data_IF_132146376097
#
_entry.id   IF_132146376097
#
_cell.length_a   1.000
_cell.length_b   1.000
_cell.length_c   1.000
_cell.angle_alpha   90.00
_cell.angle_beta   90.00
_cell.angle_gamma   90.00
#
_symmetry.space_group_name_H-M   'P 1'
#
loop_
_entity.id
_entity.type
_entity.pdbx_description
1 polymer ?
#
# COMPACT_ATOMS: atom_id res chain seq x y z
N UNK A 1 -46.02 -26.91 -65.26
CA UNK A 1 -46.43 -25.99 -64.23
C UNK A 1 -45.73 -26.24 -62.78
N UNK A 2 -44.60 -25.75 -62.33
CA UNK A 2 -43.84 -25.46 -61.36
C UNK A 2 -43.03 -27.02 -60.61
N UNK A 3 -41.60 -26.31 -60.36
CA UNK A 3 -40.96 -25.16 -59.65
C UNK A 3 -39.43 -26.02 -60.37
N UNK A 4 -38.67 -24.76 -60.49
CA UNK A 4 -37.02 -25.00 -60.37
C UNK A 4 -36.72 -24.37 -59.03
N UNK A 5 -36.32 -25.16 -58.00
CA UNK A 5 -35.43 -24.90 -57.05
C UNK A 5 -34.50 -24.17 -57.34
N UNK A 6 -33.86 -22.89 -56.59
CA UNK A 6 -32.61 -22.33 -57.06
C UNK A 6 -31.89 -22.49 -55.47
N UNK A 7 -30.63 -22.90 -55.55
CA UNK A 7 -29.74 -23.08 -54.73
C UNK A 7 -29.60 -21.95 -53.86
N UNK A 8 -29.81 -21.41 -52.40
CA UNK A 8 -29.50 -20.47 -52.29
C UNK A 8 -28.45 -20.55 -51.40
N UNK A 9 -27.06 -20.14 -51.70
CA UNK A 9 -26.10 -20.10 -50.93
C UNK A 9 -26.79 -18.90 -49.59
N UNK A 10 -26.31 -19.64 -48.64
CA UNK A 10 -26.16 -19.55 -47.03
C UNK A 10 -24.79 -19.24 -46.50
N UNK A 11 -24.49 -18.02 -46.09
CA UNK A 11 -23.13 -17.89 -45.69
C UNK A 11 -22.38 -18.18 -44.64
N UNK A 12 -21.24 -18.54 -44.45
CA UNK A 12 -20.47 -18.78 -43.81
C UNK A 12 -20.43 -17.67 -42.90
N UNK A 13 -20.94 -18.05 -41.22
CA UNK A 13 -20.47 -17.16 -40.13
C UNK A 13 -19.44 -17.32 -39.32
N UNK A 14 -18.39 -16.54 -39.60
CA UNK A 14 -17.28 -16.63 -39.57
C UNK A 14 -17.35 -16.52 -37.42
N UNK A 15 -16.48 -17.55 -36.83
CA UNK A 15 -16.39 -17.94 -35.87
C UNK A 15 -16.31 -16.18 -35.04
N UNK A 16 -17.27 -15.83 -34.16
CA UNK A 16 -16.97 -15.04 -32.92
C UNK A 16 -15.71 -15.26 -31.79
N UNK A 17 -14.70 -14.77 -32.48
CA UNK A 17 -13.53 -14.94 -31.15
C UNK A 17 -13.69 -13.83 -30.15
N UNK A 18 -14.96 -14.42 -29.33
CA UNK A 18 -14.79 -13.88 -28.03
C UNK A 18 -13.02 -13.52 -27.51
N UNK A 19 -12.42 -12.33 -27.64
CA UNK A 19 -11.38 -11.78 -27.08
C UNK A 19 -12.24 -11.53 -25.70
N UNK A 20 -11.70 -12.11 -25.03
CA UNK A 20 -11.33 -11.80 -23.66
C UNK A 20 -10.27 -10.31 -23.02
N UNK A 21 -10.67 -9.35 -22.99
CA UNK A 21 -10.05 -8.27 -22.69
C UNK A 21 -9.74 -8.62 -21.28
N UNK A 22 -8.28 -9.63 -21.14
CA UNK A 22 -8.22 -9.49 -19.60
C UNK A 22 -8.15 -8.10 -19.09
N UNK A 23 -8.28 -7.26 -18.59
CA UNK A 23 -7.62 -6.16 -17.93
C UNK A 23 -6.82 -6.31 -17.14
N UNK A 24 -6.00 -6.93 -17.32
CA UNK A 24 -4.47 -7.42 -16.33
C UNK A 24 -3.93 -5.84 -16.23
N UNK A 25 -3.54 -5.39 -14.97
CA UNK A 25 -2.62 -4.11 -14.71
C UNK A 25 -1.53 -4.55 -15.02
N UNK A 26 -0.64 -4.30 -16.43
CA UNK A 26 0.31 -4.17 -17.20
C UNK A 26 1.81 -3.86 -15.95
N UNK A 27 2.25 -4.71 -15.22
CA UNK A 27 3.27 -4.67 -14.46
C UNK A 27 4.63 -4.46 -15.49
N UNK A 28 5.58 -2.96 -15.03
CA UNK A 28 6.16 -2.52 -15.94
C UNK A 28 7.76 -3.77 -16.35
N UNK A 29 8.14 -3.25 -17.27
CA UNK A 29 9.36 -4.13 -18.12
C UNK A 29 10.55 -4.24 -16.96
N UNK A 30 11.29 -5.28 -16.39
CA UNK A 30 12.12 -5.20 -15.28
C UNK A 30 12.77 -4.01 -15.69
N UNK A 31 13.40 -3.45 -14.50
CA UNK A 31 14.36 -2.42 -14.97
C UNK A 31 15.95 -3.09 -14.03
N UNK A 32 17.13 -3.02 -14.56
CA UNK A 32 18.48 -3.16 -14.25
C UNK A 32 18.47 -1.84 -12.94
N UNK A 33 18.78 -2.03 -11.79
CA UNK A 33 19.20 -1.46 -10.89
C UNK A 33 21.36 -1.67 -10.45
N UNK A 34 21.54 -0.54 -11.24
CA UNK A 34 22.86 -0.30 -11.43
C UNK A 34 23.74 0.14 -9.50
N UNK A 35 23.02 0.37 -9.03
CA UNK A 35 23.50 0.90 -7.90
C UNK A 35 23.24 0.46 -6.89
N UNK A 36 23.41 -1.31 -6.82
CA UNK A 36 22.90 -2.07 -5.52
C UNK A 36 24.06 -1.99 -4.36
N UNK A 37 25.28 -1.60 -4.48
CA UNK A 37 26.10 -1.60 -3.02
C UNK A 37 25.52 -0.81 -2.25
N UNK A 38 25.34 0.33 -2.85
CA UNK A 38 25.12 1.56 -1.67
C UNK A 38 23.67 1.83 -1.43
N UNK A 39 22.66 0.78 -2.18
CA UNK A 39 21.32 0.68 -1.84
C UNK A 39 20.75 0.44 -0.67
N UNK A 40 20.45 1.23 0.57
CA UNK A 40 20.27 0.69 1.49
C UNK A 40 18.83 0.18 1.55
N UNK A 41 17.54 0.13 0.36
CA UNK A 41 16.63 -0.08 0.06
C UNK A 41 17.03 -1.31 -0.28
N UNK A 42 18.27 -1.91 -1.20
CA UNK A 42 18.39 -3.46 -1.71
C UNK A 42 18.82 -4.32 -1.18
N UNK A 43 19.70 -3.81 -0.31
CA UNK A 43 20.34 -4.51 1.27
C UNK A 43 19.15 -4.95 2.24
N UNK A 44 18.29 -4.09 2.32
CA UNK A 44 17.16 -3.87 3.55
C UNK A 44 16.11 -5.20 3.06
N UNK A 45 15.72 -5.56 1.36
CA UNK A 45 14.74 -6.22 1.00
C UNK A 45 15.35 -7.55 0.53
N UNK A 46 16.12 -7.33 0.70
CA UNK A 46 17.69 -8.89 0.50
C UNK A 46 17.98 -9.60 1.90
N UNK A 47 17.97 -8.73 2.83
CA UNK A 47 18.44 -8.94 4.29
C UNK A 47 16.84 -9.71 4.88
N UNK A 48 15.91 -8.68 4.76
CA UNK A 48 14.35 -8.85 5.10
C UNK A 48 14.13 -10.28 4.23
N UNK A 49 14.22 -10.71 2.60
CA UNK A 49 13.75 -11.67 2.53
C UNK A 49 14.61 -13.47 2.92
N UNK A 50 15.90 -13.07 2.87
CA UNK A 50 16.38 -13.99 4.25
C UNK A 50 16.40 -14.34 5.43
N UNK A 51 15.50 -13.38 6.30
CA UNK A 51 15.01 -13.43 7.55
C UNK A 51 13.49 -14.21 7.58
N UNK A 52 13.05 -13.59 6.61
CA UNK A 52 11.60 -14.23 6.28
C UNK A 52 11.62 -15.63 6.00
N UNK A 53 12.59 -15.90 5.02
CA UNK A 53 12.93 -17.68 4.53
C UNK A 53 13.27 -18.36 5.85
N UNK A 54 14.47 -18.01 6.72
CA UNK A 54 15.11 -18.24 7.76
C UNK A 54 13.87 -18.84 8.96
N UNK A 55 13.34 -17.80 9.45
CA UNK A 55 11.53 -17.64 10.10
C UNK A 55 11.07 -18.81 9.71
N UNK A 56 10.83 -19.31 8.57
CA UNK A 56 9.88 -20.13 8.25
C UNK A 56 10.64 -21.69 8.31
N UNK A 57 11.71 -21.51 7.81
CA UNK A 57 12.62 -22.45 8.41
C UNK A 57 12.38 -23.16 9.74
N UNK A 58 12.56 -22.24 10.79
CA UNK A 58 12.45 -22.44 12.01
C UNK A 58 11.17 -22.85 12.90
N UNK A 59 10.51 -22.77 12.49
CA UNK A 59 9.13 -23.09 12.25
C UNK A 59 8.61 -24.26 12.22
N UNK A 60 9.51 -24.90 11.53
CA UNK A 60 9.50 -26.24 11.16
C UNK A 60 10.53 -26.99 11.98
N UNK A 61 11.68 -26.55 12.88
CA UNK A 61 12.44 -27.17 13.54
C UNK A 61 12.28 -26.51 14.84
N UNK A 62 13.01 -27.43 16.13
CA UNK A 62 12.90 -27.47 17.19
C UNK A 62 13.95 -26.49 18.00
N UNK A 63 13.70 -24.87 18.86
CA UNK A 63 14.12 -24.07 18.98
C UNK A 63 16.10 -24.43 18.79
N UNK A 64 16.38 -23.35 18.14
CA UNK A 64 18.05 -23.46 18.11
C UNK A 64 18.30 -22.30 19.56
N UNK A 65 19.07 -22.93 20.45
CA UNK A 65 19.69 -22.33 21.34
C UNK A 65 21.20 -21.50 21.00
N UNK A 66 20.76 -20.38 20.55
CA UNK A 66 22.29 -19.62 20.89
C UNK A 66 21.53 -17.73 20.27
N UNK A 67 21.62 -16.92 21.20
CA UNK A 67 23.22 -15.90 21.33
C UNK A 67 23.17 -14.60 20.48
N UNK A 68 22.33 -13.62 20.80
CA UNK A 68 22.39 -12.26 20.40
C UNK A 68 23.74 -12.13 19.67
N UNK A 69 23.10 -11.97 18.38
CA UNK A 69 23.93 -11.16 17.24
C UNK A 69 22.95 -10.29 16.75
N UNK A 70 23.02 -8.50 17.07
CA UNK A 70 22.36 -7.59 17.26
C UNK A 70 22.61 -6.80 15.77
N UNK A 71 21.96 -8.05 14.49
CA UNK A 71 21.60 -7.57 13.26
C UNK A 71 20.51 -6.40 13.14
N UNK A 72 20.41 -5.43 12.99
CA UNK A 72 19.15 -4.93 12.42
C UNK A 72 18.04 -5.54 12.09
N UNK A 73 17.05 -5.93 13.03
CA UNK A 73 16.22 -6.54 12.20
C UNK A 73 15.31 -5.71 11.05
N UNK A 74 15.87 -6.18 9.09
CA UNK A 74 15.71 -5.62 8.60
C UNK A 74 13.38 -6.33 7.86
N UNK A 75 13.05 -5.46 8.41
CA UNK A 75 11.23 -5.72 8.50
C UNK A 75 11.26 -4.98 9.71
N UNK A 76 11.43 -4.90 10.38
CA UNK A 76 11.16 -3.98 11.57
C UNK A 76 10.67 -3.03 11.48
N UNK A 77 9.89 -2.42 11.96
CA UNK A 77 9.45 -0.75 12.16
C UNK A 77 10.89 0.01 12.23
N UNK A 78 11.30 0.93 11.39
CA UNK A 78 12.06 1.69 11.47
C UNK A 78 11.43 3.31 11.66
N UNK A 79 12.24 4.04 12.64
CA UNK A 79 12.04 5.30 12.91
C UNK A 79 12.02 6.40 11.63
N UNK A 80 11.39 7.64 11.33
CA UNK A 80 11.63 8.27 10.11
C UNK A 80 12.19 9.80 11.20
N UNK A 81 13.03 10.07 11.18
CA UNK A 81 13.42 11.26 11.83
C UNK A 81 13.13 12.38 10.73
N UNK A 82 12.93 13.52 11.30
CA UNK A 82 12.41 14.89 10.49
C UNK A 82 11.30 15.04 10.18
N UNK A 83 10.39 14.65 11.18
CA UNK A 83 9.34 14.14 10.64
C UNK A 83 8.26 15.32 9.71
N UNK A 84 8.32 16.25 10.32
CA UNK A 84 8.09 18.03 10.19
C UNK A 84 8.62 18.12 8.68
N UNK A 85 9.64 18.46 8.10
CA UNK A 85 10.33 18.29 7.25
C UNK A 85 9.93 17.89 5.87
N UNK A 86 9.58 16.53 6.34
CA UNK A 86 9.55 15.20 5.29
C UNK A 86 7.98 15.15 4.66
N UNK A 87 7.95 16.14 2.86
CA UNK A 87 7.33 16.34 2.19
C UNK A 87 6.09 15.02 2.12
N UNK A 88 7.21 13.86 1.91
CA UNK A 88 6.04 12.30 1.68
C UNK A 88 5.18 11.88 3.04
N UNK A 89 6.17 12.21 4.06
CA UNK A 89 5.18 12.21 5.19
C UNK A 89 3.59 12.69 5.55
N UNK A 90 4.28 14.20 5.28
CA UNK A 90 2.95 14.83 5.23
C UNK A 90 2.28 15.09 4.48
N UNK A 91 2.52 14.45 2.98
CA UNK A 91 1.36 13.96 2.40
C UNK A 91 0.46 13.16 2.85
N UNK A 92 1.35 11.89 2.65
CA UNK A 92 0.47 11.02 3.45
C UNK A 92 -0.50 10.95 5.00
N UNK A 93 0.19 11.72 5.55
CA UNK A 93 -0.93 12.45 6.27
C UNK A 93 -2.30 13.01 6.02
N UNK A 94 -1.58 13.92 5.16
CA UNK A 94 -2.82 15.07 4.19
C UNK A 94 -3.79 13.33 3.87
N UNK A 95 -3.87 12.80 3.08
CA UNK A 95 -4.18 11.86 2.31
C UNK A 95 -5.10 10.93 3.31
N UNK A 96 -4.20 10.84 4.08
CA UNK A 96 -5.04 9.83 5.58
C UNK A 96 -6.52 10.41 6.30
N UNK A 97 -6.16 11.53 6.33
CA UNK A 97 -7.22 12.72 7.26
C UNK A 97 -8.57 12.80 5.93
N UNK A 98 -8.37 13.14 4.88
CA UNK A 98 -9.04 13.20 3.61
C UNK A 98 -9.71 11.99 3.33
N UNK A 99 -9.32 11.03 3.05
CA UNK A 99 -9.82 10.01 3.03
C UNK A 99 -10.91 9.56 4.53
N UNK A 100 -10.42 9.40 5.38
CA UNK A 100 -11.44 9.41 6.49
C UNK A 100 -12.45 10.56 6.64
N UNK A 101 -12.34 12.10 6.26
CA UNK A 101 -13.19 12.89 6.05
C UNK A 101 -14.27 12.33 4.54
N UNK A 102 -13.62 11.73 3.75
CA UNK A 102 -14.29 11.10 2.57
C UNK A 102 -15.39 10.24 3.02
N UNK A 103 -14.89 8.99 3.94
CA UNK A 103 -15.59 8.14 4.20
C UNK A 103 -16.94 8.30 5.26
N UNK A 104 -16.41 9.45 6.23
CA UNK A 104 -17.62 9.80 6.74
C UNK A 104 -18.90 10.23 6.01
N UNK A 105 -18.45 11.54 5.00
CA UNK A 105 -19.30 11.17 3.87
C UNK A 105 -20.46 10.62 3.61
N UNK A 106 -19.44 9.34 3.04
CA UNK A 106 -20.04 8.20 2.14
C UNK A 106 -21.56 7.36 2.99
N UNK A 107 -20.52 7.55 4.49
CA UNK A 107 -21.45 6.79 5.19
C UNK A 107 -22.92 7.46 5.82
N UNK A 108 -23.03 8.89 5.41
CA UNK A 108 -24.01 9.64 5.87
C UNK A 108 -24.20 9.54 7.66
N UNK A 109 -22.64 9.82 7.58
CA UNK A 109 -22.48 9.34 9.54
C UNK A 109 -23.27 11.06 10.00
N UNK A 110 -24.49 10.82 10.82
CA UNK A 110 -24.92 11.96 11.35
C UNK A 110 -24.12 12.58 12.49
N UNK A 111 -23.64 13.60 12.06
CA UNK A 111 -22.80 14.65 13.50
C UNK A 111 -21.47 13.69 13.20
N UNK A 112 -20.76 13.61 12.44
CA UNK A 112 -19.30 13.23 12.43
C UNK A 112 -18.30 14.60 12.27
N UNK A 113 -18.01 15.49 12.94
CA UNK A 113 -17.19 16.37 12.85
C UNK A 113 -16.23 16.09 11.84
N UNK A 114 -15.87 17.14 10.00
CA UNK A 114 -14.63 16.86 9.56
C UNK A 114 -13.39 17.41 10.37
N UNK A 115 -12.50 16.82 9.84
CA UNK A 115 -11.07 17.05 10.65
C UNK A 115 -10.16 17.85 9.56
N UNK A 116 -9.86 18.53 9.95
CA UNK A 116 -8.40 19.51 9.13
C UNK A 116 -7.18 19.48 9.24
N UNK A 117 -6.32 19.00 8.50
CA UNK A 117 -4.89 18.41 8.58
C UNK A 117 -4.30 19.45 9.11
N UNK A 118 -3.40 19.38 10.47
CA UNK A 118 -2.42 20.39 10.91
C UNK A 118 -0.91 19.43 10.11
N UNK A 119 -0.72 18.67 10.93
CA UNK A 119 1.02 18.36 10.77
C UNK A 119 0.91 17.11 11.37
N UNK A 120 2.47 15.81 10.60
CA UNK A 120 2.59 14.95 11.39
C UNK A 120 3.64 15.02 12.16
N UNK A 121 3.58 14.51 13.62
CA UNK A 121 4.48 14.76 14.69
C UNK A 121 5.71 13.38 14.60
N UNK A 122 4.84 11.81 14.49
CA UNK A 122 6.19 11.22 14.35
C UNK A 122 5.44 10.08 13.65
N UNK A 123 6.49 9.74 12.78
CA UNK A 123 6.47 8.95 11.82
C UNK A 123 7.53 7.36 12.08
N UNK A 124 7.05 5.65 11.60
CA UNK A 124 7.58 5.10 11.46
C UNK A 124 7.25 4.45 9.70
N UNK A 125 8.06 3.63 9.81
CA UNK A 125 8.26 2.71 8.69
C UNK A 125 8.04 1.54 8.39
N UNK A 126 7.62 0.62 7.50
CA UNK A 126 7.78 -0.77 7.41
C UNK A 126 8.13 -1.31 5.58
N UNK A 127 9.07 -2.09 5.97
CA UNK A 127 8.30 -3.10 4.74
C UNK A 127 7.19 -3.95 4.60
N UNK A 128 6.48 -3.66 3.73
CA UNK A 128 5.10 -5.17 3.21
C UNK A 128 5.39 -5.34 1.85
N UNK A 129 4.26 -5.53 1.23
CA UNK A 129 4.23 -5.74 -0.09
C UNK A 129 4.20 -4.11 -0.59
N UNK A 130 4.97 -2.95 -0.57
CA UNK A 130 5.08 -2.07 -0.51
C UNK A 130 5.89 -1.13 0.56
N UNK A 131 5.72 0.00 1.23
CA UNK A 131 6.04 0.93 2.30
C UNK A 131 4.53 1.05 3.19
N UNK A 132 4.31 0.74 4.25
CA UNK A 132 3.89 1.20 5.39
C UNK A 132 4.36 2.27 6.27
N UNK A 133 3.28 3.48 6.50
CA UNK A 133 3.57 3.93 7.72
C UNK A 133 2.74 4.11 8.20
N UNK A 134 3.84 4.26 9.71
CA UNK A 134 2.80 4.59 10.85
C UNK A 134 2.76 5.79 11.49
N UNK A 135 2.26 6.86 11.31
CA UNK A 135 1.95 8.15 11.80
C UNK A 135 1.06 8.36 12.77
N UNK A 136 1.70 9.11 13.42
CA UNK A 136 1.03 9.73 14.77
C UNK A 136 0.71 11.32 13.92
N UNK A 137 -0.93 11.65 13.38
CA UNK A 137 -1.26 13.13 13.26
C UNK A 137 -2.01 13.80 14.21
N UNK A 138 -1.59 14.75 13.69
CA UNK A 138 -2.76 16.05 14.62
C UNK A 138 -3.43 16.71 13.11
N UNK A 139 -4.74 16.85 13.78
CA UNK A 139 -5.79 17.39 13.56
C UNK A 139 -6.56 18.30 14.07
N UNK A 140 -7.43 19.32 13.31
CA UNK A 140 -8.19 20.02 14.36
C UNK A 140 -9.57 19.74 13.74
N UNK A 141 -11.04 19.74 14.35
CA UNK A 141 -12.00 19.59 14.26
C UNK A 141 -12.60 20.70 13.93
N UNK A 142 -14.30 21.01 13.87
CA UNK A 142 -14.74 21.84 13.50
C UNK A 142 -14.68 23.50 14.42
N UNK A 143 -14.19 22.43 15.44
CA UNK A 143 -14.45 23.79 17.09
C UNK A 143 -12.89 24.00 16.80
N UNK A 144 -11.63 24.23 16.10
CA UNK A 144 -10.41 24.35 16.49
C UNK A 144 -9.57 23.26 17.42
N UNK A 145 -10.44 22.59 17.90
CA UNK A 145 -9.86 21.87 19.17
C UNK A 145 -8.76 20.69 18.58
N UNK A 146 -7.37 20.75 18.58
CA UNK A 146 -6.19 19.74 18.03
C UNK A 146 -6.61 18.02 18.88
N UNK A 147 -6.26 17.51 18.03
CA UNK A 147 -6.83 16.28 18.11
C UNK A 147 -5.49 15.14 17.58
N UNK A 148 -5.45 13.96 18.48
CA UNK A 148 -3.86 13.12 17.69
C UNK A 148 -4.34 11.76 17.44
N UNK A 149 -4.22 11.38 15.92
CA UNK A 149 -4.55 10.19 15.32
C UNK A 149 -3.88 8.86 15.06
N UNK A 150 -3.34 8.02 15.45
CA UNK A 150 -2.45 7.29 14.71
C UNK A 150 -3.37 6.40 12.99
N UNK A 151 -2.44 6.70 12.43
CA UNK A 151 -2.70 6.38 10.95
C UNK A 151 -1.43 5.30 10.49
N UNK A 152 -2.38 4.34 9.93
CA UNK A 152 -1.48 2.91 8.71
C UNK A 152 -1.75 3.78 7.34
N UNK A 153 -0.91 4.36 6.68
CA UNK A 153 -1.12 4.21 5.19
C UNK A 153 -0.15 3.27 4.65
N UNK A 154 -0.41 2.40 3.31
CA UNK A 154 0.59 2.04 2.77
C UNK A 154 0.72 2.33 1.50
N UNK A 155 1.78 2.46 0.88
CA UNK A 155 2.19 2.92 -0.49
C UNK A 155 3.33 2.08 -1.51
N UNK A 156 2.62 1.68 -3.03
CA UNK A 156 3.57 0.98 -3.61
C UNK A 156 3.93 2.08 -4.61
N UNK A 157 4.97 2.46 -4.81
CA UNK A 157 5.12 3.33 -5.67
C UNK A 157 5.19 2.80 -7.54
N UNK A 158 5.60 1.82 -7.21
CA UNK A 158 5.80 1.50 -8.54
C UNK A 158 4.03 0.91 -9.01
N UNK A 159 3.01 1.10 -8.53
CA UNK A 159 1.63 1.03 -9.04
C UNK A 159 0.93 2.23 -9.15
N UNK A 160 1.92 3.48 -8.55
CA UNK A 160 1.26 4.91 -8.37
C UNK A 160 0.34 4.96 -6.96
N UNK A 161 0.36 3.51 -6.28
CA UNK A 161 -1.27 3.56 -5.43
C UNK A 161 -0.69 3.36 -4.33
N UNK A 162 -1.63 4.34 -3.52
CA UNK A 162 -1.46 4.40 -1.99
C UNK A 162 -3.08 3.74 -1.24
N UNK A 163 -3.11 3.38 -0.38
CA UNK A 163 -4.24 3.12 0.90
C UNK A 163 -4.39 3.22 2.33
N UNK A 164 -4.97 4.38 2.37
CA UNK A 164 -5.12 3.80 4.35
C UNK A 164 -5.59 2.76 4.74
N UNK A 165 -4.91 2.15 5.84
CA UNK A 165 -5.02 0.71 6.17
C UNK A 165 -5.95 1.02 7.71
N UNK A 166 -5.92 2.17 8.57
CA UNK A 166 -6.23 2.33 9.85
C UNK A 166 -6.17 3.92 9.83
N UNK A 167 -7.27 4.58 10.84
CA UNK A 167 -7.06 5.90 11.39
C UNK A 167 -7.92 5.84 12.49
N UNK A 168 -7.23 6.31 13.57
CA UNK A 168 -7.51 5.95 14.94
C UNK A 168 -7.57 7.29 15.53
N UNK A 169 -8.62 7.68 16.66
CA UNK A 169 -7.87 8.20 18.08
C UNK A 169 -6.92 7.89 18.41
N UNK A 170 -5.44 9.13 18.56
CA UNK A 170 -4.38 8.00 19.07
C UNK A 170 -5.10 8.06 20.96
N UNK A 171 -4.71 6.83 21.60
CA UNK A 171 -4.54 6.77 23.07
C UNK A 171 -3.73 7.64 23.42
N UNK A 172 -3.74 8.66 24.51
CA UNK A 172 -2.90 9.39 25.22
C UNK A 172 -1.52 8.83 26.33
#
# INVERSE_FOLDING_TARGET
MAARIPLILLAATALTAFTVFSTGRMLGGLTEINNVVSNELVHSLGKFAVENYNRNQEKNKAPPTRLFDTGTIVGGVKDINNVESNELVQSLGKFAVENYNRNQEKNKAPATTLLSFSHVIAAKWQFVEGRMYHMKIVAEDSHHARKVFDAKVTEKPWLKSKKVVSFTPSAH
#
